data_IF_621189081381
#
_entry.id   IF_621189081381
#
_cell.length_a   1.000
_cell.length_b   1.000
_cell.length_c   1.000
_cell.angle_alpha   90.00
_cell.angle_beta   90.00
_cell.angle_gamma   90.00
#
_symmetry.space_group_name_H-M   'P 1'
#
loop_
_entity.id
_entity.type
_entity.pdbx_description
1 polymer ?
#
# COMPACT_ATOMS: atom_id res chain seq x y z
N UNK A 1 -1.13 33.46 8.18
CA UNK A 1 0.04 32.64 8.32
C UNK A 1 0.50 31.23 7.72
N UNK A 2 1.70 31.36 7.34
CA UNK A 2 1.60 29.57 6.23
C UNK A 2 1.99 28.78 8.08
N UNK A 3 0.81 27.90 8.18
CA UNK A 3 1.05 26.94 8.70
C UNK A 3 1.75 25.86 8.83
N UNK A 4 3.64 25.39 9.13
CA UNK A 4 4.01 24.81 8.67
C UNK A 4 3.88 23.14 8.62
N UNK A 5 3.75 22.85 7.44
CA UNK A 5 3.31 22.03 6.59
C UNK A 5 4.48 20.54 6.74
N UNK A 6 4.89 19.66 6.91
CA UNK A 6 5.81 18.41 7.26
C UNK A 6 4.88 17.24 5.84
N UNK A 7 6.20 16.38 5.48
CA UNK A 7 6.23 15.29 4.38
C UNK A 7 6.77 15.09 4.24
N UNK A 8 6.66 13.42 4.80
CA UNK A 8 8.08 12.34 5.42
C UNK A 8 7.36 10.75 4.32
N UNK A 9 7.69 10.48 3.69
CA UNK A 9 7.75 9.32 3.45
C UNK A 9 8.44 8.36 4.01
N UNK A 10 7.92 7.34 3.63
CA UNK A 10 8.44 6.06 4.83
C UNK A 10 7.58 4.81 4.39
N UNK A 11 7.65 3.54 5.45
CA UNK A 11 7.20 2.62 6.08
C UNK A 11 6.28 2.77 7.08
N UNK A 12 5.97 1.25 7.33
CA UNK A 12 5.23 1.07 9.16
C UNK A 12 4.24 -0.27 8.85
N UNK A 13 3.82 -0.06 10.43
CA UNK A 13 2.91 -1.04 10.52
C UNK A 13 1.40 -0.23 10.44
N UNK A 14 0.15 -0.98 10.45
CA UNK A 14 -1.11 -0.90 10.35
C UNK A 14 -2.13 -1.97 11.19
N UNK A 15 -2.23 -2.66 12.46
CA UNK A 15 -2.70 -3.65 12.70
C UNK A 15 -1.36 -4.34 12.45
N UNK A 16 -2.23 -6.04 12.28
CA UNK A 16 -0.98 -6.96 11.40
C UNK A 16 -0.41 -6.67 10.24
N UNK A 17 -0.43 -5.77 9.30
CA UNK A 17 -0.32 -5.08 8.01
C UNK A 17 1.45 -4.62 8.17
N UNK A 18 2.40 -5.00 7.89
CA UNK A 18 3.74 -4.57 7.59
C UNK A 18 3.93 -4.06 6.03
N UNK A 19 4.02 -2.87 6.30
CA UNK A 19 4.46 -2.16 4.51
C UNK A 19 6.00 -1.50 4.75
N UNK A 20 6.39 -1.54 3.48
CA UNK A 20 8.27 -1.42 3.37
C UNK A 20 7.79 -0.08 3.24
N UNK A 21 9.31 1.09 3.22
CA UNK A 21 9.05 2.14 2.87
C UNK A 21 9.51 1.81 1.23
N UNK A 22 9.12 2.63 0.17
CA UNK A 22 8.33 3.57 0.77
C UNK A 22 6.79 3.61 0.21
N UNK A 23 5.63 2.83 1.11
CA UNK A 23 4.68 2.71 0.62
C UNK A 23 3.80 3.45 1.64
N UNK A 24 4.14 4.42 2.58
CA UNK A 24 3.28 5.13 3.36
C UNK A 24 3.76 6.48 3.25
N UNK A 25 3.10 7.56 3.39
CA UNK A 25 3.37 8.89 3.55
C UNK A 25 2.57 9.32 4.89
N UNK A 26 3.51 9.85 6.13
CA UNK A 26 2.59 11.00 7.11
C UNK A 26 2.98 12.42 6.42
N UNK A 27 1.62 12.82 6.51
CA UNK A 27 1.52 14.69 6.27
C UNK A 27 0.98 15.00 7.75
N UNK A 28 1.68 16.00 7.95
CA UNK A 28 1.32 16.54 8.91
C UNK A 28 1.45 18.29 9.16
N UNK A 29 0.35 18.62 9.70
CA UNK A 29 0.21 20.34 10.26
C UNK A 29 -0.40 20.71 11.38
N UNK A 30 -0.61 21.81 11.71
CA UNK A 30 -1.13 22.15 13.10
C UNK A 30 -2.66 21.61 13.10
N UNK A 31 -3.73 21.26 12.38
CA UNK A 31 -4.36 20.89 12.39
C UNK A 31 -4.82 19.45 12.33
N UNK A 32 -4.09 18.56 11.52
CA UNK A 32 -4.16 17.29 11.35
C UNK A 32 -2.88 16.74 11.18
N UNK A 33 -3.06 15.42 11.22
CA UNK A 33 -1.82 14.78 10.91
C UNK A 33 -2.92 13.06 10.07
N UNK A 34 -1.91 13.29 8.46
CA UNK A 34 -2.58 12.31 7.65
C UNK A 34 -1.59 11.04 7.46
N UNK A 35 -2.39 10.00 7.44
CA UNK A 35 -1.45 8.91 7.27
C UNK A 35 -1.67 8.04 5.91
N UNK A 36 -0.83 8.02 4.61
CA UNK A 36 -1.47 7.49 3.25
C UNK A 36 -0.97 6.55 3.09
N UNK A 37 -1.56 5.31 3.22
CA UNK A 37 -0.76 4.21 2.85
C UNK A 37 -1.30 3.58 1.45
N UNK A 38 -0.11 3.23 0.79
CA UNK A 38 -0.90 2.99 -0.94
C UNK A 38 -2.30 1.84 -0.91
N UNK A 39 -2.04 1.15 -0.42
CA UNK A 39 -3.34 -0.36 -0.16
C UNK A 39 -3.91 0.33 0.61
N UNK A 40 -3.80 0.23 2.10
CA UNK A 40 -4.33 0.63 3.35
C UNK A 40 -5.78 2.02 3.47
N UNK A 41 -5.27 2.64 2.54
CA UNK A 41 -6.16 3.61 2.67
C UNK A 41 -5.29 4.87 3.33
N UNK A 42 -6.32 5.90 4.07
CA UNK A 42 -6.02 7.15 4.29
C UNK A 42 -6.35 7.04 5.56
N UNK A 43 -5.75 7.44 6.96
CA UNK A 43 -5.83 7.78 8.00
C UNK A 43 -5.69 9.28 8.65
N UNK A 44 -6.70 9.79 8.97
CA UNK A 44 -6.94 11.55 9.09
C UNK A 44 -6.82 11.16 10.65
N UNK A 45 -6.18 11.73 11.50
CA UNK A 45 -6.64 12.37 12.81
C UNK A 45 -6.43 14.04 12.87
N UNK A 46 -7.80 14.45 13.97
CA UNK A 46 -7.01 15.58 14.93
C UNK A 46 -6.61 15.53 16.01
N UNK A 47 -6.20 16.56 16.15
CA UNK A 47 -5.67 16.61 17.31
C UNK A 47 -5.81 16.32 18.70
N UNK A 48 -7.23 16.27 19.09
CA UNK A 48 -7.89 16.01 19.98
C UNK A 48 -8.15 14.25 19.82
N UNK A 49 -8.06 13.48 18.72
CA UNK A 49 -8.00 12.11 18.49
C UNK A 49 -6.51 11.10 18.94
N UNK A 50 -5.62 11.54 19.14
CA UNK A 50 -3.90 11.75 19.15
C UNK A 50 -3.84 11.84 20.73
N UNK A 51 -3.54 10.68 21.43
CA UNK A 51 -3.28 10.19 22.82
C UNK A 51 -2.18 10.58 23.11
N UNK A 52 -1.41 9.94 22.56
CA UNK A 52 0.30 10.56 22.39
C UNK A 52 0.91 10.07 21.01
N UNK A 53 2.47 10.60 20.55
CA UNK A 53 3.24 9.82 19.65
C UNK A 53 4.67 9.59 20.38
N UNK A 54 4.42 7.73 20.28
CA UNK A 54 6.06 7.53 20.91
C UNK A 54 7.05 7.06 20.09
N UNK A 55 8.60 6.92 20.46
CA UNK A 55 9.32 5.98 19.83
C UNK A 55 8.67 4.66 19.21
N UNK A 56 8.51 4.23 17.99
CA UNK A 56 8.42 2.75 17.73
C UNK A 56 9.86 2.11 18.25
N UNK A 57 10.04 0.92 18.64
CA UNK A 57 11.07 0.84 19.17
C UNK A 57 12.32 0.05 17.99
N UNK A 58 13.22 -1.10 18.16
CA UNK A 58 13.70 -1.31 17.20
C UNK A 58 13.95 -1.40 15.97
N UNK A 59 14.66 -0.62 15.19
CA UNK A 59 14.55 -0.10 14.04
C UNK A 59 13.89 1.62 13.93
N UNK A 60 13.45 2.29 14.49
CA UNK A 60 13.19 3.57 14.76
C UNK A 60 11.76 3.75 14.00
N UNK A 61 11.26 4.74 14.30
CA UNK A 61 10.07 5.37 13.76
C UNK A 61 8.88 5.58 14.68
N UNK A 62 7.88 6.30 14.78
CA UNK A 62 6.47 6.67 15.91
C UNK A 62 5.45 5.84 15.62
N UNK A 63 5.06 5.52 16.66
CA UNK A 63 3.75 5.11 17.47
C UNK A 63 2.86 6.09 17.22
N UNK A 64 1.47 5.90 16.79
CA UNK A 64 0.50 6.70 16.74
C UNK A 64 -0.34 6.21 18.21
N UNK A 65 -0.58 6.76 19.39
CA UNK A 65 -2.16 6.27 19.91
C UNK A 65 -3.16 7.11 19.71
N UNK A 66 -4.15 6.37 18.85
CA UNK A 66 -4.67 7.06 19.48
C UNK A 66 -6.14 6.81 19.98
N UNK A 67 -7.55 7.66 19.79
CA UNK A 67 -8.99 6.89 20.36
C UNK A 67 -9.98 6.45 19.93
N UNK A 68 -9.39 6.60 18.08
CA UNK A 68 -10.50 6.14 16.92
C UNK A 68 -11.00 5.21 16.68
N UNK A 69 -12.13 4.50 17.14
CA UNK A 69 -12.51 3.39 17.64
C UNK A 69 -12.46 2.26 15.88
N UNK A 70 -12.81 3.17 14.91
CA UNK A 70 -12.82 2.81 13.36
C UNK A 70 -11.20 2.10 13.09
N UNK A 71 -10.37 2.94 13.70
CA UNK A 71 -8.90 2.68 13.52
C UNK A 71 -8.16 1.00 13.77
N UNK A 72 -6.85 0.40 13.24
CA UNK A 72 -6.68 -0.35 14.24
C UNK A 72 -5.80 0.43 15.29
N UNK A 73 -5.55 -0.30 16.42
CA UNK A 73 -4.93 0.36 17.71
C UNK A 73 -3.87 0.63 17.18
N UNK A 74 -3.08 -0.56 16.46
CA UNK A 74 -1.15 -0.37 16.12
C UNK A 74 -1.28 0.56 15.01
N UNK A 75 -0.88 1.56 15.08
CA UNK A 75 -0.33 2.56 13.84
C UNK A 75 0.70 2.81 14.34
N UNK A 76 2.02 2.21 13.47
CA UNK A 76 3.34 3.10 13.28
C UNK A 76 3.88 2.94 11.73
N UNK A 77 4.16 4.36 12.13
CA UNK A 77 4.77 4.59 11.24
C UNK A 77 6.28 4.72 11.12
N UNK A 78 7.70 4.66 10.12
CA UNK A 78 8.59 4.43 10.20
C UNK A 78 9.19 5.00 8.90
N UNK A 79 10.28 6.21 9.12
CA UNK A 79 10.91 6.85 7.82
C UNK A 79 12.55 6.71 8.38
N UNK A 80 13.59 6.60 6.79
CA UNK A 80 14.73 6.56 7.08
C UNK A 80 15.41 7.84 7.65
N UNK A 81 16.35 7.95 8.65
CA UNK A 81 17.40 8.81 8.57
C UNK A 81 16.46 10.10 9.65
N UNK A 82 15.40 10.25 9.70
CA UNK A 82 14.52 11.64 10.44
C UNK A 82 14.14 11.64 11.51
N UNK A 83 14.62 12.70 12.66
CA UNK A 83 13.78 12.35 13.92
C UNK A 83 12.24 12.65 13.65
N UNK A 84 11.10 11.67 13.55
CA UNK A 84 10.00 12.02 12.99
C UNK A 84 9.27 12.41 13.85
N UNK A 85 9.62 12.29 15.35
CA UNK A 85 8.61 13.35 16.97
C UNK A 85 9.20 14.49 16.91
N UNK A 86 10.76 14.96 16.71
CA UNK A 86 10.74 16.36 16.44
C UNK A 86 10.04 17.25 15.39
N UNK A 87 9.82 16.57 14.41
CA UNK A 87 9.21 17.23 12.85
C UNK A 87 8.11 17.52 13.29
N UNK A 88 7.29 16.46 13.74
CA UNK A 88 5.71 16.50 14.18
C UNK A 88 5.36 17.60 15.25
N UNK A 89 6.37 17.22 16.08
CA UNK A 89 6.04 18.55 17.50
C UNK A 89 6.72 20.09 17.06
N UNK A 90 7.20 20.21 15.44
CA UNK A 90 7.31 21.30 14.94
C UNK A 90 6.32 22.37 14.84
N UNK A 91 5.27 21.58 14.20
CA UNK A 91 4.34 22.01 13.32
C UNK A 91 3.23 22.43 14.66
N UNK A 92 3.29 22.05 16.13
CA UNK A 92 2.14 22.50 16.81
C UNK A 92 0.91 21.57 16.71
N UNK A 93 0.99 20.34 16.02
CA UNK A 93 0.00 19.58 16.31
C UNK A 93 -0.21 19.09 17.30
N UNK A 94 0.65 18.35 18.33
CA UNK A 94 0.20 17.92 19.57
C UNK A 94 -0.25 18.65 20.89
N UNK A 95 0.20 20.12 20.18
CA UNK A 95 -0.35 21.03 21.21
C UNK A 95 -1.35 22.40 20.75
N UNK A 96 -2.12 21.94 19.49
CA UNK A 96 -3.63 22.39 19.28
C UNK A 96 -4.94 21.86 19.72
N UNK A 97 -5.49 22.69 20.82
CA UNK A 97 -6.29 22.12 21.39
C UNK A 97 -7.58 23.26 20.73
N UNK A 98 -7.16 24.01 19.43
CA UNK A 98 -8.40 24.64 19.04
C UNK A 98 -9.50 23.62 18.56
N UNK A 99 -10.49 23.76 18.38
CA UNK A 99 -11.80 23.35 17.95
C UNK A 99 -11.57 23.36 16.58
N UNK A 100 -11.27 21.88 16.09
CA UNK A 100 -11.39 21.65 14.50
C UNK A 100 -12.77 21.97 13.86
N UNK A 101 -11.98 23.00 13.00
CA UNK A 101 -13.17 23.58 11.94
C UNK A 101 -14.71 22.70 11.89
N UNK A 102 -15.25 23.34 11.09
CA UNK A 102 -16.87 21.54 10.79
C UNK A 102 -16.47 21.00 9.19
N UNK A 103 -15.46 22.01 8.36
CA UNK A 103 -15.51 21.77 7.49
C UNK A 103 -13.85 20.17 7.13
N UNK A 104 -13.15 20.81 8.05
CA UNK A 104 -11.86 19.49 8.59
C UNK A 104 -12.59 18.13 9.15
N UNK A 105 -13.75 18.64 10.59
CA UNK A 105 -14.33 17.60 10.76
C UNK A 105 -14.75 16.85 9.69
N UNK A 106 -15.87 16.96 8.83
CA UNK A 106 -16.28 16.62 7.72
C UNK A 106 -15.33 15.39 6.50
N UNK A 107 -14.22 16.09 6.32
CA UNK A 107 -12.85 15.43 5.56
C UNK A 107 -12.62 14.46 6.47
N UNK A 108 -12.34 14.47 8.27
CA UNK A 108 -12.24 13.60 8.84
C UNK A 108 -12.87 12.47 8.48
N UNK A 109 -14.36 12.29 8.59
CA UNK A 109 -15.60 11.66 9.11
C UNK A 109 -15.40 11.01 7.72
N UNK A 110 -15.31 11.28 6.33
CA UNK A 110 -14.90 10.87 5.12
C UNK A 110 -13.94 9.96 5.50
N UNK A 111 -12.42 10.18 5.21
CA UNK A 111 -11.17 9.09 5.77
C UNK A 111 -12.04 8.28 6.64
N UNK A 112 -12.31 8.82 7.83
CA UNK A 112 -12.26 7.35 8.87
C UNK A 112 -13.53 6.18 8.26
N UNK A 113 -14.28 6.45 7.35
CA UNK A 113 -14.99 5.28 6.74
C UNK A 113 -14.77 4.59 5.50
N UNK A 114 -13.53 5.34 4.84
CA UNK A 114 -12.66 4.85 4.23
C UNK A 114 -11.22 4.30 4.43
N UNK A 115 -11.64 3.43 5.62
CA UNK A 115 -10.15 2.59 6.09
C UNK A 115 -10.21 1.05 5.86
N UNK A 116 -8.86 0.09 5.81
CA UNK A 116 -8.76 -0.66 5.24
C UNK A 116 -8.16 -0.32 3.77
N UNK A 117 -8.31 -1.65 3.51
CA UNK A 117 -7.84 -2.21 2.38
C UNK A 117 -8.70 -1.41 0.77
N UNK A 118 -8.09 -0.90 0.04
CA UNK A 118 -8.59 -0.01 -0.92
C UNK A 118 -9.51 -0.38 -2.34
N UNK A 119 -9.06 -2.23 -2.38
CA UNK A 119 -9.09 -2.76 -3.83
C UNK A 119 -10.31 -3.52 -2.89
N UNK A 120 -11.33 -4.18 -3.51
CA UNK A 120 -12.86 -4.88 -3.15
C UNK A 120 -11.96 -6.38 -3.14
N UNK A 121 -12.62 -7.11 -1.72
CA UNK A 121 -12.13 -8.28 -1.70
C UNK A 121 -12.49 -9.33 -2.63
N UNK A 122 -13.65 -8.97 -3.23
CA UNK A 122 -14.12 -9.91 -4.37
C UNK A 122 -12.79 -9.93 -6.05
N UNK A 123 -12.25 -8.65 -6.14
CA UNK A 123 -11.58 -8.51 -6.82
C UNK A 123 -10.27 -8.68 -6.55
N UNK A 124 -9.74 -8.77 -4.99
CA UNK A 124 -8.62 -9.10 -4.87
C UNK A 124 -8.59 -10.78 -4.81
N UNK A 125 -9.76 -11.66 -4.79
CA UNK A 125 -9.78 -13.25 -4.99
C UNK A 125 -9.45 -13.43 -5.96
N UNK A 126 -10.27 -12.35 -7.50
CA UNK A 126 -10.61 -12.79 -8.87
C UNK A 126 -9.29 -12.78 -9.25
N UNK A 127 -8.51 -11.86 -8.61
CA UNK A 127 -7.00 -11.35 -9.02
C UNK A 127 -5.74 -12.77 -8.80
N UNK A 128 -6.10 -13.24 -7.47
CA UNK A 128 -5.25 -14.21 -7.02
C UNK A 128 -5.51 -15.73 -7.73
N UNK A 129 -6.94 -15.80 -7.96
CA UNK A 129 -7.46 -17.01 -8.40
C UNK A 129 -7.06 -17.16 -9.88
N UNK A 130 -6.99 -16.48 -10.55
CA UNK A 130 -6.62 -15.80 -12.21
C UNK A 130 -5.00 -16.16 -12.00
N UNK A 131 -4.48 -15.28 -11.54
CA UNK A 131 -2.69 -15.71 -11.75
C UNK A 131 -2.51 -16.92 -11.14
N UNK A 132 -3.07 -17.40 -10.37
CA UNK A 132 -2.68 -19.24 -9.55
C UNK A 132 -3.07 -20.05 -11.07
N UNK A 133 -4.08 -19.86 -11.90
CA UNK A 133 -4.40 -20.52 -13.11
C UNK A 133 -3.43 -20.41 -14.04
N UNK A 134 -2.77 -19.64 -14.17
CA UNK A 134 -1.74 -19.09 -15.40
C UNK A 134 -0.80 -19.79 -14.89
N UNK A 135 -0.39 -20.18 -13.34
CA UNK A 135 0.67 -21.16 -12.49
C UNK A 135 0.38 -22.22 -12.50
N UNK A 136 -0.64 -22.70 -12.30
CA UNK A 136 -0.78 -24.23 -12.87
C UNK A 136 -0.81 -25.23 -13.95
N UNK A 137 -0.83 -24.05 -14.81
CA UNK A 137 -0.59 -24.31 -16.24
C UNK A 137 0.60 -24.37 -16.74
N UNK A 138 1.52 -24.26 -16.02
CA UNK A 138 2.84 -24.78 -16.48
C UNK A 138 2.97 -26.12 -15.48
N UNK A 139 2.60 -26.26 -14.29
CA UNK A 139 3.01 -27.29 -13.43
C UNK A 139 1.92 -28.55 -13.89
N UNK A 140 1.56 -28.64 -15.07
CA UNK A 140 0.86 -29.71 -15.95
C UNK A 140 1.64 -30.80 -16.14
N UNK A 141 3.21 -30.39 -17.02
CA UNK A 141 4.46 -31.16 -16.85
C UNK A 141 4.58 -31.96 -15.46
N UNK A 142 4.54 -31.55 -14.29
CA UNK A 142 4.67 -32.29 -12.94
C UNK A 142 3.62 -33.20 -12.65
N UNK A 143 2.35 -33.70 -13.28
CA UNK A 143 1.66 -34.42 -13.18
C UNK A 143 1.80 -35.62 -14.14
N UNK A 144 2.60 -34.98 -15.31
CA UNK A 144 2.57 -35.69 -16.03
C UNK A 144 4.13 -37.07 -15.84
N UNK A 145 5.03 -36.46 -15.11
CA UNK A 145 5.77 -36.78 -14.59
C UNK A 145 7.15 -35.84 -15.17
N UNK A 146 7.02 -35.07 -16.00
CA UNK A 146 8.12 -34.28 -16.21
C UNK A 146 8.37 -32.99 -14.76
N UNK A 147 9.43 -32.52 -14.71
CA UNK A 147 9.97 -31.36 -14.19
C UNK A 147 9.24 -30.25 -14.18
N UNK A 148 8.91 -29.85 -12.95
CA UNK A 148 8.76 -27.85 -12.94
C UNK A 148 9.63 -27.11 -13.96
N UNK A 149 8.51 -26.79 -15.05
CA UNK A 149 9.21 -25.92 -15.92
C UNK A 149 9.14 -24.36 -15.71
N UNK A 150 10.45 -23.85 -14.53
CA UNK A 150 10.03 -22.21 -14.46
C UNK A 150 10.37 -21.37 -15.79
N UNK A 151 9.25 -20.76 -15.89
CA UNK A 151 9.18 -19.80 -17.20
C UNK A 151 8.45 -19.94 -18.46
N UNK A 152 8.36 -21.02 -18.27
CA UNK A 152 6.51 -21.51 -19.47
C UNK A 152 5.69 -20.23 -19.92
N UNK A 153 5.24 -21.14 -20.60
CA UNK A 153 3.84 -19.66 -20.94
C UNK A 153 3.01 -19.29 -19.81
N UNK A 154 2.52 -20.25 -19.13
CA UNK A 154 1.75 -19.78 -17.54
C UNK A 154 2.62 -18.98 -16.73
N UNK A 155 3.47 -19.31 -16.42
CA UNK A 155 4.60 -17.85 -15.79
C UNK A 155 4.66 -16.80 -16.46
N UNK A 156 4.72 -16.53 -17.71
CA UNK A 156 4.61 -15.25 -18.67
C UNK A 156 3.08 -14.82 -18.40
N UNK A 157 2.59 -15.64 -19.28
CA UNK A 157 0.71 -15.20 -19.14
C UNK A 157 0.47 -14.13 -17.60
N UNK A 158 1.08 -14.87 -16.59
CA UNK A 158 0.72 -14.26 -15.20
C UNK A 158 1.00 -13.29 -15.01
N UNK A 159 2.58 -12.91 -15.36
CA UNK A 159 3.11 -11.89 -15.53
C UNK A 159 2.83 -10.96 -15.72
N UNK A 160 2.12 -11.05 -17.32
CA UNK A 160 1.34 -10.14 -18.13
C UNK A 160 0.33 -9.97 -18.02
N UNK A 161 -1.10 -10.88 -17.01
CA UNK A 161 -1.88 -10.09 -16.51
C UNK A 161 -1.12 -9.40 -15.12
N UNK A 162 -0.83 -9.71 -14.37
CA UNK A 162 -0.40 -8.90 -13.46
C UNK A 162 -0.04 -6.89 -13.94
N UNK A 163 1.09 -6.88 -15.12
CA UNK A 163 1.51 -5.92 -16.23
C UNK A 163 -0.30 -5.32 -16.47
N UNK A 164 -1.09 -5.94 -16.64
CA UNK A 164 -2.29 -5.35 -17.82
C UNK A 164 -3.01 -5.00 -16.76
N UNK A 165 -3.13 -5.74 -15.49
CA UNK A 165 -4.41 -5.57 -14.26
C UNK A 165 -3.70 -3.90 -13.66
N UNK A 166 -2.65 -3.94 -13.72
CA UNK A 166 -1.84 -2.50 -13.39
C UNK A 166 -2.15 -1.43 -14.33
N UNK A 167 -1.80 -1.57 -15.48
CA UNK A 167 -2.01 -0.43 -16.45
C UNK A 167 -3.65 -0.13 -16.82
N UNK A 168 -4.78 -0.99 -16.61
CA UNK A 168 -6.56 -0.89 -16.27
C UNK A 168 -6.59 -0.68 -15.11
N UNK A 169 -5.88 -0.34 -14.29
CA UNK A 169 -6.16 0.09 -12.69
C UNK A 169 -5.24 1.54 -12.75
N UNK A 170 -4.65 1.94 -13.77
CA UNK A 170 -4.29 3.03 -13.54
C UNK A 170 -4.66 4.45 -14.60
N UNK A 171 -5.17 3.58 -15.99
CA UNK A 171 -5.42 4.35 -17.16
C UNK A 171 -7.00 3.98 -17.15
N UNK A 172 -7.85 3.05 -16.47
CA UNK A 172 -9.32 3.05 -17.14
C UNK A 172 -10.05 3.11 -16.06
N UNK A 173 -10.71 4.24 -16.16
CA UNK A 173 -12.08 4.78 -14.46
C UNK A 173 -13.06 3.47 -14.24
N UNK A 174 -13.43 2.74 -15.53
CA UNK A 174 -14.35 2.06 -15.54
C UNK A 174 -13.90 0.75 -14.73
N UNK A 175 -12.91 0.16 -14.65
CA UNK A 175 -11.82 -1.04 -14.28
C UNK A 175 -11.98 -0.76 -12.80
N UNK A 176 -11.23 0.81 -12.57
CA UNK A 176 -10.98 1.45 -11.17
C UNK A 176 -12.41 0.97 -10.22
N UNK A 177 -13.42 1.68 -11.08
CA UNK A 177 -14.57 1.48 -10.45
C UNK A 177 -15.28 0.20 -9.73
N UNK A 178 -15.04 -0.74 -10.56
CA UNK A 178 -15.09 -1.92 -10.71
C UNK A 178 -14.39 -3.28 -9.67
N UNK A 179 -13.11 -2.44 -9.53
CA UNK A 179 -11.67 -3.16 -8.39
C UNK A 179 -11.47 -2.57 -7.30
N UNK A 180 -11.65 -1.27 -7.25
CA UNK A 180 -11.69 -0.26 -6.17
C UNK A 180 -13.16 -0.01 -5.10
N UNK A 181 -13.37 0.32 -3.25
CA UNK A 181 -14.26 0.17 -3.02
C UNK A 181 -14.99 1.31 -3.40
N UNK A 182 -15.87 1.30 -2.87
CA UNK A 182 -16.65 3.06 -3.07
C UNK A 182 -15.79 4.01 -2.49
N UNK A 183 -15.97 5.03 -2.55
CA UNK A 183 -15.08 6.65 -2.46
C UNK A 183 -13.36 5.96 -2.00
N UNK A 184 -13.07 5.40 -3.00
CA UNK A 184 -11.75 5.22 -2.80
C UNK A 184 -11.11 6.12 -4.67
N UNK A 185 -9.93 6.36 -4.25
CA UNK A 185 -9.14 7.24 -5.33
C UNK A 185 -8.21 6.22 -6.09
N UNK A 186 -8.33 5.74 -7.31
CA UNK A 186 -7.09 5.03 -7.69
C UNK A 186 -5.57 5.80 -7.93
N UNK A 187 -5.29 6.87 -7.34
CA UNK A 187 -4.26 7.84 -6.94
C UNK A 187 -3.97 7.39 -5.87
N UNK A 188 -4.61 7.02 -5.09
CA UNK A 188 -4.09 5.99 -3.50
C UNK A 188 -2.95 5.16 -4.15
N UNK A 189 -3.16 4.23 -5.16
CA UNK A 189 -2.80 3.00 -5.76
C UNK A 189 -1.70 3.20 -6.57
N UNK A 190 -1.82 4.48 -7.11
CA UNK A 190 -0.79 4.64 -8.55
C UNK A 190 0.64 4.40 -7.82
N UNK A 191 1.33 4.68 -7.22
CA UNK A 191 2.72 4.07 -6.36
C UNK A 191 2.55 2.37 -6.50
N UNK A 192 1.86 1.94 -5.55
CA UNK A 192 2.05 0.77 -5.89
C UNK A 192 1.53 -0.22 -7.03
N UNK A 193 0.23 0.35 -8.25
CA UNK A 193 0.68 -0.03 -9.18
C UNK A 193 1.71 -0.03 -10.50
N UNK A 194 2.52 1.10 -10.20
CA UNK A 194 3.44 1.11 -10.94
C UNK A 194 4.84 0.71 -10.50
N UNK A 195 5.09 -0.03 -9.36
CA UNK A 195 5.30 -0.95 -8.76
C UNK A 195 5.57 -1.96 -9.33
N UNK A 196 4.40 -2.94 -9.18
CA UNK A 196 4.05 -4.09 -9.79
C UNK A 196 3.91 -3.95 -11.22
N UNK A 197 3.60 -2.89 -11.83
CA UNK A 197 4.55 -2.72 -13.55
C UNK A 197 5.60 -3.23 -13.36
N UNK A 198 6.40 -2.29 -12.82
CA UNK A 198 7.62 -2.33 -12.97
C UNK A 198 8.46 -3.99 -12.53
N UNK A 199 7.97 -4.51 -11.33
CA UNK A 199 8.18 -5.69 -11.38
C UNK A 199 7.95 -7.09 -12.46
N UNK A 200 6.59 -6.75 -12.70
CA UNK A 200 6.32 -7.14 -13.34
C UNK A 200 7.35 -7.88 -15.40
N UNK A 201 7.29 -6.21 -15.87
CA UNK A 201 7.91 -6.05 -17.02
C UNK A 201 9.84 -6.25 -16.42
N UNK A 202 10.12 -6.31 -15.00
CA UNK A 202 11.42 -6.27 -15.25
C UNK A 202 11.59 -7.58 -15.16
N UNK A 203 10.74 -8.56 -14.25
CA UNK A 203 11.02 -10.01 -14.08
C UNK A 203 10.63 -10.89 -15.76
N UNK A 204 9.88 -10.45 -16.53
CA UNK A 204 9.52 -10.56 -17.56
C UNK A 204 10.81 -10.58 -18.60
N UNK A 205 11.26 -9.37 -18.78
CA UNK A 205 12.44 -8.70 -19.78
C UNK A 205 13.56 -9.66 -18.87
N UNK A 206 13.98 -9.94 -17.61
CA UNK A 206 14.94 -10.83 -16.90
C UNK A 206 14.94 -12.15 -17.55
N UNK A 207 13.81 -12.74 -17.73
CA UNK A 207 13.24 -14.40 -18.16
C UNK A 207 13.81 -14.47 -19.45
N UNK A 208 13.09 -13.22 -20.49
CA UNK A 208 13.36 -13.18 -21.80
C UNK A 208 14.71 -13.06 -22.27
N UNK A 209 15.57 -12.35 -21.90
CA UNK A 209 17.44 -12.27 -21.93
C UNK A 209 17.94 -13.17 -21.18
N UNK A 210 17.34 -14.68 -20.49
CA UNK A 210 18.58 -15.57 -20.71
C UNK A 210 18.13 -16.62 -21.33
N UNK A 211 19.17 -16.92 -22.26
CA UNK A 211 19.57 -17.88 -23.52
C UNK A 211 18.93 -18.83 -22.86
N UNK A 212 18.44 -19.98 -23.89
CA UNK A 212 17.13 -20.74 -23.39
C UNK A 212 17.95 -21.92 -22.42
N UNK A 213 18.11 -22.31 -21.24
CA UNK A 213 18.44 -22.72 -20.39
C UNK A 213 17.17 -23.76 -20.41
N UNK A 214 17.13 -24.71 -21.84
CA UNK A 214 16.58 -25.89 -21.44
C UNK A 214 17.18 -26.92 -20.46
N UNK A 215 16.83 -26.53 -19.23
CA UNK A 215 16.82 -27.44 -18.03
C UNK A 215 16.08 -28.57 -18.07
N UNK A 216 16.08 -29.10 -19.01
CA UNK A 216 15.34 -30.55 -18.56
C UNK A 216 16.45 -31.10 -17.62
N UNK A 217 16.45 -30.97 -15.82
CA UNK A 217 16.88 -32.10 -14.82
C UNK A 217 16.43 -32.99 -15.44
N UNK A 218 17.46 -33.54 -16.68
CA UNK A 218 17.42 -35.54 -16.18
C UNK A 218 18.13 -35.75 -15.00
N UNK A 219 16.90 -36.07 -13.96
CA UNK A 219 17.61 -37.40 -13.22
C UNK A 219 17.80 -38.69 -13.93
#
# INVERSE_FOLDING_TARGET
MNNPEISITGGGNIGNVRMSGPFMKLIVSKDKLELRASIMGRYVFLPSDVISVTPAGIGGGVRINHTVGQYNKEIIFRSLGSDVIAQIASTGFLNNMEAASPQLKAEVEIARQSTGFAIKTSAAIAFVVIWNLFFLYDQRGLLSGGGIVIGGIGTRSALGFAAVFALLMLFVEPFQILVLKPGRDAKDLRFFMFFLLFVSVAIFIGMSAMPGAAQTLHK
#
